data_IF_301044427789
#
_entry.id   IF_301044427789
#
_cell.length_a   1.000
_cell.length_b   1.000
_cell.length_c   1.000
_cell.angle_alpha   90.00
_cell.angle_beta   90.00
_cell.angle_gamma   90.00
#
_symmetry.space_group_name_H-M   'P 1'
#
loop_
_entity.id
_entity.type
_entity.pdbx_description
1 polymer ?
#
# COMPACT_ATOMS: atom_id res chain seq x y z
N UNK A 1 -14.29 67.87 -9.31
CA UNK A 1 -13.45 67.69 -7.77
C UNK A 1 -13.44 66.08 -7.79
N UNK A 2 -11.78 65.29 -8.11
CA UNK A 2 -11.58 64.16 -7.62
C UNK A 2 -12.40 62.55 -7.79
N UNK A 3 -11.85 61.65 -8.70
CA UNK A 3 -11.10 61.23 -9.33
C UNK A 3 -11.39 59.99 -9.64
N UNK A 4 -10.38 59.62 -10.82
CA UNK A 4 -10.00 58.87 -12.16
C UNK A 4 -10.71 56.87 -11.50
N UNK A 5 -10.67 56.67 -12.77
CA UNK A 5 -10.41 55.36 -13.65
C UNK A 5 -9.40 54.40 -13.29
N UNK A 6 -10.35 53.41 -13.64
CA UNK A 6 -9.86 51.97 -14.16
C UNK A 6 -9.88 51.53 -15.10
N UNK A 7 -9.23 51.16 -16.00
CA UNK A 7 -8.60 50.42 -16.96
C UNK A 7 -7.68 49.52 -16.99
N UNK A 8 -7.79 48.39 -17.03
CA UNK A 8 -6.46 47.83 -17.18
C UNK A 8 -6.56 47.25 -18.66
N UNK A 9 -4.81 47.33 -19.49
CA UNK A 9 -4.45 47.49 -20.33
C UNK A 9 -3.30 46.02 -19.74
N UNK A 10 -3.74 44.71 -20.57
CA UNK A 10 -2.74 44.02 -21.07
C UNK A 10 -0.76 44.77 -21.82
N UNK A 11 -0.14 44.21 -20.77
CA UNK A 11 1.08 44.54 -21.22
C UNK A 11 2.06 43.14 -21.08
N UNK A 12 2.31 41.82 -21.92
CA UNK A 12 4.13 41.67 -23.19
C UNK A 12 5.37 41.71 -22.19
N UNK A 13 5.53 40.97 -22.02
CA UNK A 13 6.81 40.34 -21.34
C UNK A 13 7.66 40.98 -22.64
N UNK A 14 9.20 41.37 -22.68
CA UNK A 14 10.20 41.52 -22.96
C UNK A 14 10.82 40.78 -23.54
N UNK A 15 11.78 40.20 -25.12
CA UNK A 15 12.55 39.39 -25.38
C UNK A 15 14.15 39.70 -24.83
N UNK A 16 14.53 38.53 -24.69
CA UNK A 16 16.00 38.84 -24.88
C UNK A 16 16.95 38.41 -26.00
N UNK A 17 17.45 38.50 -26.48
CA UNK A 17 18.15 38.51 -27.77
C UNK A 17 20.03 38.06 -27.26
N UNK A 18 19.84 36.48 -27.90
CA UNK A 18 21.45 36.49 -27.92
C UNK A 18 21.50 35.96 -29.27
N UNK A 19 22.55 36.46 -29.92
CA UNK A 19 23.21 35.35 -31.18
C UNK A 19 24.31 34.86 -30.85
N UNK A 20 24.47 33.58 -31.33
CA UNK A 20 24.59 32.91 -32.68
C UNK A 20 25.44 31.84 -32.30
N UNK A 21 24.99 31.23 -33.10
CA UNK A 21 26.77 29.83 -33.75
C UNK A 21 26.09 28.58 -33.96
N UNK A 22 25.94 27.74 -35.22
CA UNK A 22 25.32 26.77 -35.76
C UNK A 22 26.11 25.34 -35.10
N UNK A 23 25.29 24.14 -35.29
CA UNK A 23 25.57 22.78 -34.75
C UNK A 23 24.31 21.91 -35.26
N UNK A 24 24.50 21.52 -36.19
CA UNK A 24 22.99 20.61 -36.88
C UNK A 24 23.30 19.34 -36.44
N UNK A 25 22.85 18.67 -35.61
CA UNK A 25 22.01 17.27 -35.24
C UNK A 25 20.77 17.23 -35.27
N UNK A 26 20.24 16.36 -36.29
CA UNK A 26 19.35 15.35 -36.68
C UNK A 26 19.25 14.72 -35.78
N UNK A 27 17.43 14.45 -35.41
CA UNK A 27 17.32 13.45 -34.23
C UNK A 27 16.02 13.22 -34.68
N UNK A 28 15.97 11.49 -35.39
CA UNK A 28 14.74 11.00 -35.75
C UNK A 28 13.53 10.85 -34.70
N UNK A 29 12.41 11.66 -34.69
CA UNK A 29 11.25 10.84 -33.90
C UNK A 29 10.31 9.87 -34.75
N UNK A 30 11.09 8.98 -34.57
CA UNK A 30 9.40 7.34 -35.19
C UNK A 30 10.37 6.42 -34.42
N UNK A 31 9.22 5.79 -33.21
CA UNK A 31 9.26 3.79 -33.35
C UNK A 31 7.99 4.03 -32.24
N UNK A 32 7.24 4.18 -31.90
CA UNK A 32 6.07 3.79 -31.28
C UNK A 32 5.11 3.22 -31.58
N UNK A 33 4.64 3.30 -32.99
CA UNK A 33 3.73 2.97 -33.63
C UNK A 33 4.35 1.38 -34.20
N UNK A 34 5.21 0.76 -34.63
CA UNK A 34 5.15 -0.40 -35.11
C UNK A 34 5.07 -1.58 -34.06
N UNK A 35 5.51 -1.61 -32.76
CA UNK A 35 5.10 -2.55 -31.99
C UNK A 35 3.56 -2.85 -31.90
N UNK A 36 3.07 -1.88 -32.04
CA UNK A 36 1.59 -2.63 -31.66
C UNK A 36 0.92 -3.48 -33.22
N UNK A 37 1.68 -2.71 -34.21
CA UNK A 37 0.95 -4.24 -35.07
C UNK A 37 1.88 -5.17 -35.32
N UNK A 38 3.00 -5.55 -34.69
CA UNK A 38 3.68 -7.09 -34.78
C UNK A 38 2.18 -7.60 -33.82
N UNK A 39 1.62 -6.95 -32.20
CA UNK A 39 1.06 -7.66 -31.89
C UNK A 39 -0.45 -8.38 -32.03
N UNK A 40 -1.12 -7.67 -32.97
CA UNK A 40 -2.46 -7.36 -33.48
C UNK A 40 -1.89 -9.22 -34.56
N UNK A 41 -0.77 -8.99 -35.40
CA UNK A 41 -1.00 -10.08 -36.56
C UNK A 41 -0.42 -11.44 -35.72
N UNK A 42 -0.36 -11.28 -34.50
CA UNK A 42 0.02 -13.42 -33.76
C UNK A 42 -1.07 -13.27 -32.87
N UNK A 43 -2.11 -12.40 -33.18
CA UNK A 43 -3.63 -13.51 -32.75
C UNK A 43 -4.35 -13.93 -33.84
N UNK A 44 -4.30 -13.52 -34.60
CA UNK A 44 -5.20 -13.94 -35.83
C UNK A 44 -5.05 -15.00 -37.03
N UNK A 45 -3.42 -15.86 -36.45
CA UNK A 45 -2.71 -17.17 -37.02
C UNK A 45 -2.96 -18.53 -36.28
N UNK A 46 -4.19 -18.56 -35.53
CA UNK A 46 -4.37 -19.56 -33.88
C UNK A 46 -5.90 -19.99 -34.37
N UNK A 47 -6.63 -19.22 -35.71
CA UNK A 47 -8.07 -20.17 -35.68
C UNK A 47 -8.24 -19.74 -37.53
N UNK A 48 -7.73 -21.30 -38.05
CA UNK A 48 -8.28 -21.66 -39.06
C UNK A 48 -7.53 -22.76 -39.22
N UNK A 49 -7.70 -24.04 -38.76
CA UNK A 49 -7.34 -25.26 -39.56
C UNK A 49 -8.62 -26.54 -39.09
N UNK A 50 -9.77 -26.68 -39.65
CA UNK A 50 -10.59 -27.98 -39.21
C UNK A 50 -10.73 -28.77 -41.10
N UNK A 51 -10.22 -29.84 -40.51
CA UNK A 51 -10.84 -30.86 -41.50
C UNK A 51 -10.11 -32.20 -41.71
N UNK A 52 -10.90 -33.08 -41.28
CA UNK A 52 -11.27 -34.56 -41.34
C UNK A 52 -10.16 -36.06 -41.83
N UNK A 53 -9.66 -36.40 -41.34
CA UNK A 53 -9.94 -38.16 -41.03
C UNK A 53 -8.85 -38.73 -41.48
N UNK A 54 -8.16 -39.82 -40.32
CA UNK A 54 -8.70 -41.28 -40.85
C UNK A 54 -8.72 -42.01 -39.39
N UNK A 55 -9.63 -43.66 -39.37
CA UNK A 55 -10.02 -44.02 -38.30
C UNK A 55 -9.19 -44.80 -37.93
N UNK A 56 -8.64 -44.81 -36.54
CA UNK A 56 -7.93 -46.34 -36.53
C UNK A 56 -8.66 -46.78 -34.89
N UNK A 57 -9.08 -47.40 -34.64
CA UNK A 57 -9.77 -48.97 -33.86
C UNK A 57 -9.17 -49.48 -32.92
N UNK A 58 -9.12 -49.43 -31.71
CA UNK A 58 -9.11 -50.40 -30.43
C UNK A 58 -7.88 -49.84 -29.56
N UNK A 59 -8.06 -50.02 -28.37
CA UNK A 59 -8.30 -51.25 -27.39
C UNK A 59 -8.67 -50.33 -25.68
N UNK A 60 -9.81 -50.64 -25.82
CA UNK A 60 -10.29 -50.59 -24.13
C UNK A 60 -8.93 -51.21 -23.02
N UNK A 61 -8.17 -50.84 -22.12
CA UNK A 61 -8.16 -51.39 -20.62
C UNK A 61 -8.95 -50.65 -19.79
N UNK A 62 -10.05 -51.70 -19.20
CA UNK A 62 -10.43 -51.58 -17.86
C UNK A 62 -9.71 -52.11 -17.31
N UNK A 63 -9.20 -51.26 -16.09
CA UNK A 63 -8.96 -51.97 -14.50
C UNK A 63 -9.60 -52.06 -13.51
N UNK A 64 -10.93 -52.75 -13.86
CA UNK A 64 -12.30 -52.94 -12.48
C UNK A 64 -11.17 -54.05 -11.88
N UNK A 65 -10.49 -53.63 -10.60
CA UNK A 65 -10.42 -54.87 -9.82
C UNK A 65 -10.80 -54.52 -8.38
N UNK A 66 -11.77 -55.27 -7.78
CA UNK A 66 -12.50 -54.88 -6.23
C UNK A 66 -11.66 -54.96 -5.19
N UNK A 67 -12.66 -54.27 -4.04
CA UNK A 67 -12.20 -53.82 -2.96
C UNK A 67 -11.51 -55.85 -2.18
N UNK A 68 -11.00 -54.77 -0.89
CA UNK A 68 -11.18 -55.38 0.29
C UNK A 68 -11.52 -54.12 0.84
N UNK A 69 -12.60 -53.67 2.01
CA UNK A 69 -12.68 -52.67 2.57
C UNK A 69 -11.89 -53.21 4.13
N UNK A 70 -10.99 -51.93 4.43
CA UNK A 70 -10.50 -52.46 5.12
C UNK A 70 -10.97 -51.18 6.17
N UNK A 71 -11.68 -51.68 7.67
CA UNK A 71 -12.66 -50.82 8.47
C UNK A 71 -11.82 -50.59 9.38
N UNK A 72 -10.99 -49.15 9.04
CA UNK A 72 -10.07 -48.61 9.87
C UNK A 72 -11.30 -47.66 10.91
N UNK A 73 -11.68 -48.15 11.73
CA UNK A 73 -12.29 -47.42 12.74
C UNK A 73 -11.49 -46.27 13.28
N UNK A 74 -12.23 -44.77 12.77
CA UNK A 74 -12.03 -43.93 13.27
C UNK A 74 -12.34 -43.42 14.78
N UNK A 75 -11.71 -43.96 15.55
CA UNK A 75 -11.63 -42.99 16.81
C UNK A 75 -11.73 -41.79 16.89
N UNK A 76 -12.31 -41.10 16.91
CA UNK A 76 -12.93 -40.10 17.27
C UNK A 76 -12.48 -39.55 18.29
N UNK A 77 -10.87 -39.01 18.56
CA UNK A 77 -10.34 -37.98 19.00
C UNK A 77 -10.60 -36.84 18.97
N UNK A 78 -11.62 -36.26 19.09
CA UNK A 78 -12.14 -34.68 19.41
C UNK A 78 -10.96 -34.03 20.12
N UNK A 79 -9.83 -34.03 19.97
CA UNK A 79 -8.97 -33.00 20.83
C UNK A 79 -9.37 -31.76 20.17
N UNK A 80 -10.34 -31.24 20.81
CA UNK A 80 -10.38 -29.87 20.65
C UNK A 80 -9.47 -29.45 20.97
N UNK A 81 -8.45 -29.02 20.14
CA UNK A 81 -7.41 -28.08 19.80
C UNK A 81 -8.21 -26.76 19.43
N UNK A 82 -9.41 -26.35 20.10
CA UNK A 82 -8.86 -24.75 20.98
C UNK A 82 -7.91 -24.44 20.17
N UNK A 83 -7.46 -23.66 19.42
CA UNK A 83 -6.00 -22.96 19.19
C UNK A 83 -6.53 -22.14 19.33
N UNK A 84 -6.31 -21.77 20.92
CA UNK A 84 -6.34 -20.50 21.80
C UNK A 84 -5.69 -19.34 21.05
N UNK A 85 -6.51 -18.91 19.94
CA UNK A 85 -6.35 -17.18 19.63
C UNK A 85 -6.26 -16.51 21.13
N UNK A 86 -4.84 -16.65 21.63
CA UNK A 86 -4.39 -15.58 22.24
C UNK A 86 -6.13 -15.07 22.42
N UNK A 87 -6.43 -15.16 23.75
CA UNK A 87 -7.73 -13.78 23.59
C UNK A 87 -6.95 -12.65 24.09
N UNK A 88 -6.98 -11.68 22.64
CA UNK A 88 -6.61 -10.92 22.67
C UNK A 88 -7.23 -9.65 23.83
N UNK A 89 -6.50 -9.39 24.83
CA UNK A 89 -7.31 -8.64 26.28
C UNK A 89 -6.89 -7.34 25.64
N UNK A 90 -8.67 -7.30 25.15
CA UNK A 90 -8.88 -6.16 24.36
C UNK A 90 -9.43 -4.55 25.30
N UNK A 91 -8.25 -3.86 25.96
CA UNK A 91 -8.51 -2.78 26.57
C UNK A 91 -10.08 -1.76 26.40
N UNK A 92 -10.48 -2.06 27.14
CA UNK A 92 -12.03 -1.19 27.62
C UNK A 92 -12.41 -0.54 26.77
N UNK A 93 -11.62 0.51 26.47
CA UNK A 93 -12.00 1.72 25.41
C UNK A 93 -11.71 1.51 23.68
N UNK A 94 -10.89 0.06 23.57
CA UNK A 94 -10.99 0.08 22.33
C UNK A 94 -12.10 -1.60 21.62
N UNK A 95 -12.34 -0.96 20.46
CA UNK A 95 -12.94 -2.08 19.73
C UNK A 95 -11.81 -2.53 18.24
N UNK A 96 -12.28 -3.95 18.36
CA UNK A 96 -11.31 -5.13 17.01
C UNK A 96 -12.62 -4.35 15.97
N UNK A 97 -11.33 -3.99 15.26
CA UNK A 97 -11.77 -3.80 13.68
C UNK A 97 -11.17 -5.05 12.74
N UNK A 98 -12.46 -5.78 12.19
CA UNK A 98 -11.40 -6.80 11.28
C UNK A 98 -11.71 -6.75 10.05
N UNK A 99 -11.17 -6.74 9.40
CA UNK A 99 -11.35 -6.92 7.89
C UNK A 99 -11.15 -7.99 7.14
N UNK A 100 -11.92 -8.42 6.85
CA UNK A 100 -12.02 -10.23 6.03
C UNK A 100 -12.02 -9.90 4.82
N UNK A 101 -11.71 -8.89 3.95
CA UNK A 101 -11.72 -8.82 2.54
C UNK A 101 -9.92 -8.58 2.53
N UNK A 102 -9.67 -7.62 3.39
CA UNK A 102 -8.12 -7.72 3.75
C UNK A 102 -7.35 -8.24 4.06
N UNK A 103 -7.85 -9.12 4.74
CA UNK A 103 -6.90 -9.74 6.17
C UNK A 103 -6.62 -9.42 6.99
N UNK A 104 -7.34 -8.44 7.69
CA UNK A 104 -5.89 -7.73 8.99
C UNK A 104 -6.60 -7.28 10.02
N UNK A 105 -6.51 -7.34 11.30
CA UNK A 105 -7.30 -6.94 12.72
C UNK A 105 -6.79 -5.89 13.03
N UNK A 106 -7.35 -4.49 13.80
CA UNK A 106 -6.58 -3.76 14.42
C UNK A 106 -7.56 -3.47 15.79
N UNK A 107 -7.10 -2.87 16.75
CA UNK A 107 -7.79 -1.90 17.49
C UNK A 107 -7.81 -0.47 17.28
N UNK A 108 -9.49 -0.29 17.77
CA UNK A 108 -9.45 1.02 17.38
C UNK A 108 -10.25 1.83 18.69
N UNK A 109 -10.29 2.76 18.84
CA UNK A 109 -10.88 3.38 19.91
C UNK A 109 -12.52 3.17 19.74
N UNK A 110 -13.23 3.34 20.86
CA UNK A 110 -14.77 2.79 20.40
C UNK A 110 -15.16 4.04 20.14
N UNK A 111 -14.72 5.75 20.12
CA UNK A 111 -15.93 6.44 19.94
C UNK A 111 -15.13 7.41 18.39
N UNK A 112 -14.05 6.34 17.89
CA UNK A 112 -14.14 6.87 16.21
C UNK A 112 -14.24 6.33 15.43
N UNK A 113 -14.80 7.40 14.16
CA UNK A 113 -15.49 7.14 13.02
C UNK A 113 -14.42 5.87 11.97
N UNK A 114 -14.84 5.83 11.02
CA UNK A 114 -14.08 4.95 9.99
C UNK A 114 -14.61 5.68 8.85
N UNK A 115 -13.44 6.04 8.20
CA UNK A 115 -13.91 6.83 6.64
C UNK A 115 -13.31 5.07 5.75
N UNK A 116 -13.89 4.93 4.71
CA UNK A 116 -13.19 4.07 3.62
C UNK A 116 -13.07 5.01 2.20
N UNK A 117 -11.98 5.23 1.93
CA UNK A 117 -11.55 5.73 0.39
C UNK A 117 -12.03 4.82 -0.69
N UNK A 118 -11.83 5.43 -1.77
CA UNK A 118 -12.45 4.33 -3.11
C UNK A 118 -11.72 3.21 -3.54
N UNK A 119 -11.95 2.27 -3.12
CA UNK A 119 -10.73 1.58 -3.94
C UNK A 119 -10.52 1.22 -5.24
N UNK A 120 -9.14 1.04 -5.13
CA UNK A 120 -9.08 0.17 -6.85
C UNK A 120 -8.85 -0.75 -6.59
N UNK A 121 -8.11 -1.39 -7.72
CA UNK A 121 -8.02 -2.81 -7.69
C UNK A 121 -6.44 -3.28 -6.84
N UNK A 122 -5.75 -2.18 -6.65
CA UNK A 122 -4.39 -2.21 -6.20
C UNK A 122 -4.08 -1.18 -5.07
N UNK A 123 -5.00 -0.49 -4.98
CA UNK A 123 -5.07 0.40 -3.67
C UNK A 123 -6.72 0.44 -2.77
N UNK A 124 -6.32 0.29 -1.49
CA UNK A 124 -6.89 0.52 -0.67
C UNK A 124 -6.68 1.42 0.63
N UNK A 125 -7.85 2.27 1.22
CA UNK A 125 -7.17 2.83 1.87
C UNK A 125 -8.29 3.29 3.09
N UNK A 126 -8.44 2.69 4.46
CA UNK A 126 -9.15 2.90 5.43
C UNK A 126 -8.38 3.98 6.42
N UNK A 127 -9.63 4.86 6.81
CA UNK A 127 -8.77 5.88 8.03
C UNK A 127 -9.92 5.66 9.47
N UNK A 128 -9.10 6.19 9.99
CA UNK A 128 -9.85 5.73 11.77
C UNK A 128 -9.66 7.30 12.24
N UNK A 129 -11.14 8.09 13.00
CA UNK A 129 -10.32 9.31 13.43
C UNK A 129 -11.61 9.55 14.04
N UNK A 130 -10.91 11.04 15.27
CA UNK A 130 -11.40 10.90 16.55
C UNK A 130 -13.34 12.08 15.95
N UNK A 131 -14.46 11.66 16.53
CA UNK A 131 -15.47 12.45 15.96
C UNK A 131 -15.62 14.08 16.38
N UNK A 132 -14.39 14.11 17.43
CA UNK A 132 -14.10 15.91 17.48
C UNK A 132 -13.30 16.27 16.44
N UNK A 133 -13.10 17.37 15.54
CA UNK A 133 -12.17 18.42 14.50
C UNK A 133 -10.39 18.06 14.97
N UNK A 134 -9.72 16.69 15.39
CA UNK A 134 -8.67 16.53 15.74
C UNK A 134 -7.62 16.56 14.83
N UNK A 135 -6.47 16.94 14.67
CA UNK A 135 -5.79 16.48 13.11
C UNK A 135 -4.70 15.29 13.81
N UNK A 136 -5.43 14.11 14.42
CA UNK A 136 -5.21 12.90 15.03
C UNK A 136 -5.43 11.89 14.23
N UNK A 137 -5.35 11.02 13.52
CA UNK A 137 -6.15 9.67 13.06
C UNK A 137 -4.73 8.48 12.84
N UNK A 138 -5.71 7.34 12.25
CA UNK A 138 -4.85 6.36 12.33
C UNK A 138 -5.38 5.86 11.00
N UNK A 139 -4.34 5.20 10.06
CA UNK A 139 -4.50 5.36 8.37
C UNK A 139 -4.51 3.74 8.17
N UNK A 140 -5.06 3.03 7.15
CA UNK A 140 -4.32 1.55 6.46
C UNK A 140 -4.66 2.09 5.67
N UNK A 141 -3.23 2.03 4.42
CA UNK A 141 -2.85 2.01 3.46
C UNK A 141 -2.52 0.67 2.73
N UNK A 142 -3.40 -0.01 1.85
CA UNK A 142 -2.82 -1.31 1.37
C UNK A 142 -2.60 -0.88 -0.51
N UNK A 143 -1.35 -1.61 -0.83
CA UNK A 143 -1.22 -1.37 -1.89
C UNK A 143 -0.55 -2.65 -2.52
N UNK A 144 -0.89 -2.81 -3.39
CA UNK A 144 0.18 -4.13 -4.42
C UNK A 144 1.21 -3.99 -4.69
N UNK A 145 2.11 -5.30 -4.59
CA UNK A 145 3.72 -5.12 -4.59
C UNK A 145 3.91 -6.00 -6.17
N UNK A 146 5.04 -5.22 -6.58
CA UNK A 146 5.90 -6.59 -7.74
C UNK A 146 6.18 -7.84 -6.91
N UNK A 147 6.38 -8.94 -7.99
CA UNK A 147 6.74 -10.09 -7.86
C UNK A 147 8.30 -9.73 -6.94
N UNK A 148 8.86 -8.73 -6.97
CA UNK A 148 10.57 -9.09 -6.86
C UNK A 148 10.40 -8.79 -4.88
N UNK A 149 9.21 -8.40 -4.52
CA UNK A 149 9.34 -7.80 -3.41
C UNK A 149 8.47 -9.24 -2.47
N UNK A 150 9.27 -10.25 -2.03
CA UNK A 150 8.21 -11.65 -1.35
C UNK A 150 8.49 -11.75 0.31
N UNK A 151 8.90 -10.71 0.46
CA UNK A 151 9.16 -10.97 2.33
C UNK A 151 9.40 -9.27 2.58
N UNK A 152 9.48 -9.19 4.01
CA UNK A 152 9.51 -7.63 4.10
C UNK A 152 10.83 -7.18 4.32
N UNK A 153 11.89 -8.41 4.72
CA UNK A 153 13.34 -7.80 4.00
C UNK A 153 14.00 -7.97 2.60
N UNK A 154 13.28 -8.39 1.83
CA UNK A 154 12.99 -7.91 0.59
C UNK A 154 13.78 -6.05 0.18
N UNK A 155 12.96 -5.38 1.04
CA UNK A 155 13.03 -3.78 1.26
C UNK A 155 14.31 -3.34 2.20
N UNK A 156 15.08 -4.55 2.46
CA UNK A 156 16.14 -4.22 3.06
C UNK A 156 15.84 -4.21 4.77
N UNK A 157 17.19 -4.18 5.42
CA UNK A 157 16.68 -4.02 7.10
C UNK A 157 15.99 -2.78 7.13
N UNK A 158 15.43 -3.23 8.65
CA UNK A 158 14.35 -1.87 9.13
C UNK A 158 15.13 -0.65 9.50
N UNK A 159 16.47 -0.56 9.54
CA UNK A 159 17.22 0.92 9.62
C UNK A 159 17.55 1.21 8.25
N UNK A 160 17.67 0.48 7.65
CA UNK A 160 18.64 1.09 6.02
C UNK A 160 16.89 1.60 5.34
N UNK A 161 16.27 0.76 5.31
CA UNK A 161 14.20 1.32 5.03
C UNK A 161 13.66 2.75 5.29
N UNK A 162 14.34 2.58 6.95
CA UNK A 162 13.37 4.00 7.72
C UNK A 162 14.03 4.42 7.42
N UNK A 163 15.79 4.65 7.67
CA UNK A 163 16.58 6.14 6.88
C UNK A 163 16.06 6.41 5.54
N UNK A 164 15.64 5.11 4.36
CA UNK A 164 15.33 5.96 3.53
C UNK A 164 14.05 6.20 3.27
N UNK A 165 13.11 6.21 3.95
CA UNK A 165 11.77 6.51 4.00
C UNK A 165 11.69 8.04 4.63
N UNK A 166 12.28 8.23 5.65
CA UNK A 166 12.13 9.37 6.42
C UNK A 166 13.04 10.72 5.70
N UNK A 167 14.46 10.16 4.94
CA UNK A 167 15.46 10.90 3.85
C UNK A 167 14.77 11.44 2.85
N UNK A 168 13.86 10.14 2.49
CA UNK A 168 12.85 10.54 1.26
C UNK A 168 11.88 11.16 1.26
N UNK A 169 11.14 11.95 2.73
CA UNK A 169 10.39 13.29 2.98
C UNK A 169 11.12 14.12 3.15
N UNK A 170 12.25 14.11 4.04
CA UNK A 170 12.85 15.45 4.15
C UNK A 170 13.19 16.65 2.84
N UNK A 171 12.35 17.60 3.01
CA UNK A 171 12.88 18.87 2.26
C UNK A 171 12.95 19.94 2.34
N UNK A 172 13.93 19.69 3.67
CA UNK A 172 14.07 20.93 4.79
C UNK A 172 15.36 21.86 4.19
N UNK A 173 15.67 21.29 3.45
CA UNK A 173 17.16 21.98 2.50
C UNK A 173 16.86 22.26 1.12
N UNK A 174 15.32 22.08 0.83
CA UNK A 174 15.12 23.69 -0.09
C UNK A 174 15.08 24.67 0.15
N UNK A 175 15.22 25.53 -1.11
CA UNK A 175 14.84 27.17 -0.95
C UNK A 175 13.43 27.47 -1.92
N UNK A 176 12.13 27.68 -1.41
CA UNK A 176 12.02 27.34 -0.11
C UNK A 176 12.17 26.75 0.70
N UNK A 177 12.41 26.52 1.69
CA UNK A 177 12.65 25.42 3.20
C UNK A 177 11.09 24.67 2.94
N UNK A 178 11.12 23.40 2.69
CA UNK A 178 9.89 22.14 2.45
C UNK A 178 9.87 21.69 3.48
N UNK A 179 9.26 20.45 3.78
CA UNK A 179 9.18 19.73 4.91
C UNK A 179 9.81 19.85 5.47
N UNK A 180 10.38 19.09 6.36
CA UNK A 180 11.32 18.69 7.39
C UNK A 180 11.10 17.30 7.85
N UNK A 181 11.27 16.30 7.82
CA UNK A 181 11.67 14.82 8.29
C UNK A 181 12.61 14.39 9.20
N UNK A 182 12.40 13.58 10.55
CA UNK A 182 12.98 13.68 11.37
C UNK A 182 12.88 11.59 12.08
N UNK A 183 13.59 10.46 11.91
CA UNK A 183 13.10 9.62 12.47
C UNK A 183 13.76 9.70 14.18
N UNK A 184 12.61 9.03 14.63
CA UNK A 184 12.83 9.01 16.18
C UNK A 184 13.24 7.57 16.81
N UNK A 185 12.55 6.66 16.31
CA UNK A 185 12.90 4.97 16.24
C UNK A 185 12.44 3.97 15.13
N UNK A 186 12.76 3.00 14.97
CA UNK A 186 12.86 1.87 14.16
C UNK A 186 13.26 0.47 15.05
N UNK A 187 12.12 0.04 14.49
CA UNK A 187 12.03 -1.58 14.90
C UNK A 187 11.39 -2.59 13.84
N UNK A 188 11.77 -3.83 14.00
CA UNK A 188 11.61 -5.15 12.96
C UNK A 188 10.72 -6.38 14.48
N UNK A 189 9.73 -6.27 14.30
CA UNK A 189 9.14 -7.54 14.96
C UNK A 189 8.02 -8.09 14.55
N UNK A 190 7.93 -9.01 14.48
CA UNK A 190 6.43 -10.46 14.07
C UNK A 190 6.24 -10.13 12.39
N UNK A 191 7.35 -9.64 11.58
CA UNK A 191 7.32 -9.66 10.44
C UNK A 191 6.90 -8.39 9.91
N UNK A 192 6.92 -7.24 11.21
CA UNK A 192 6.56 -5.65 10.69
C UNK A 192 7.45 -4.58 11.05
N UNK A 193 7.46 -4.09 10.39
CA UNK A 193 8.32 -2.96 10.62
C UNK A 193 7.99 -1.64 11.07
N UNK A 194 8.03 -1.18 12.50
CA UNK A 194 7.64 -0.18 13.37
C UNK A 194 8.33 0.88 13.07
N UNK A 195 8.11 2.14 12.80
CA UNK A 195 8.94 3.52 12.52
C UNK A 195 8.08 4.29 12.78
N UNK A 196 9.01 5.15 13.64
CA UNK A 196 8.27 6.29 14.53
C UNK A 196 9.56 7.55 14.17
N UNK A 197 8.21 8.48 13.54
CA UNK A 197 9.46 9.89 12.69
C UNK A 197 8.25 11.28 13.12
N UNK A 198 8.76 12.28 12.99
CA UNK A 198 8.25 13.64 12.68
C UNK A 198 7.86 14.13 11.44
N UNK A 199 7.53 15.23 11.23
CA UNK A 199 7.02 15.55 10.08
C UNK A 199 6.86 17.01 10.44
N UNK A 200 7.30 18.01 10.08
CA UNK A 200 6.65 19.35 10.53
C UNK A 200 7.57 20.14 8.79
N UNK A 201 5.47 20.76 8.51
CA UNK A 201 5.61 21.67 7.45
C UNK A 201 5.87 22.81 7.83
N UNK A 202 6.61 23.87 7.04
CA UNK A 202 7.23 25.16 7.28
C UNK A 202 5.36 25.77 8.02
N UNK A 203 5.55 26.29 8.72
CA UNK A 203 4.69 26.92 9.61
C UNK A 203 3.28 26.77 10.42
N UNK A 204 3.60 25.18 10.15
CA UNK A 204 2.64 24.26 11.01
C UNK A 204 3.11 23.20 11.75
N UNK A 205 2.65 22.86 12.89
CA UNK A 205 3.26 22.03 13.99
C UNK A 205 3.73 20.71 13.89
N UNK A 206 4.63 20.39 14.42
CA UNK A 206 5.19 19.09 14.75
C UNK A 206 3.90 18.04 14.77
N UNK A 207 4.18 17.27 13.66
CA UNK A 207 3.20 15.97 13.83
C UNK A 207 3.91 14.81 13.94
N UNK A 208 3.82 13.79 15.21
CA UNK A 208 4.37 12.48 15.19
C UNK A 208 3.81 11.74 14.36
N UNK A 209 4.38 10.39 13.75
CA UNK A 209 3.77 9.61 12.73
C UNK A 209 4.31 8.29 13.32
N UNK A 210 3.74 7.46 14.07
CA UNK A 210 4.01 5.67 14.43
C UNK A 210 3.53 4.92 12.86
N UNK A 211 4.29 4.24 12.41
CA UNK A 211 3.58 3.82 11.27
C UNK A 211 4.33 1.96 11.80
N UNK A 212 3.43 1.33 11.55
CA UNK A 212 3.57 0.08 11.41
C UNK A 212 3.39 -0.78 10.01
N UNK A 213 4.59 -1.50 9.05
CA UNK A 213 4.39 -1.76 7.72
C UNK A 213 4.90 -2.91 7.68
N UNK A 214 4.06 -3.71 7.27
CA UNK A 214 3.82 -5.35 7.00
C UNK A 214 3.69 -5.51 5.47
N UNK A 215 3.92 -7.12 5.17
CA UNK A 215 3.29 -7.76 4.01
C UNK A 215 2.44 -8.91 4.16
N UNK A 216 1.48 -9.07 3.80
CA UNK A 216 0.89 -10.22 3.34
C UNK A 216 0.39 -10.69 1.72
N UNK A 217 -0.04 -12.00 1.12
CA UNK A 217 -0.25 -12.53 -0.12
C UNK A 217 -1.77 -12.49 -0.16
N UNK A 218 -2.55 -12.11 -0.96
CA UNK A 218 -4.13 -12.04 -1.60
C UNK A 218 -3.96 -13.72 -2.10
N UNK A 219 -3.04 -14.46 -2.27
CA UNK A 219 -2.96 -15.21 -3.01
C UNK A 219 -2.67 -15.18 -4.39
N UNK A 220 -2.67 -14.42 -5.37
CA UNK A 220 -2.66 -13.91 -6.45
C UNK A 220 -1.31 -12.72 -6.09
N UNK A 221 -1.06 -11.94 -5.39
CA UNK A 221 0.09 -10.99 -5.60
C UNK A 221 0.31 -10.66 -3.90
N UNK A 222 1.57 -10.25 -3.84
CA UNK A 222 1.88 -9.55 -2.62
C UNK A 222 1.21 -8.31 -2.29
N UNK A 223 0.94 -7.82 -0.62
CA UNK A 223 0.45 -6.48 -1.13
C UNK A 223 1.54 -5.95 0.38
N UNK A 224 1.08 -4.67 0.37
CA UNK A 224 2.05 -3.60 1.10
C UNK A 224 1.04 -2.97 1.99
N UNK A 225 1.23 -3.22 3.34
CA UNK A 225 0.33 -2.76 4.56
C UNK A 225 1.33 -1.65 5.18
N UNK A 226 0.57 -0.40 5.22
CA UNK A 226 0.82 1.01 5.59
C UNK A 226 -0.13 1.10 7.01
N UNK A 227 0.44 0.31 7.85
CA UNK A 227 -0.53 1.26 9.36
C UNK A 227 0.40 2.89 10.00
N UNK A 228 -0.22 3.69 9.65
CA UNK A 228 -0.18 5.32 9.49
C UNK A 228 -1.09 5.91 10.99
N UNK A 229 -0.68 5.99 12.45
CA UNK A 229 -0.74 6.68 13.24
C UNK A 229 -0.66 8.35 12.84
N UNK A 230 -1.10 9.10 12.96
CA UNK A 230 -0.79 10.35 13.67
C UNK A 230 -0.96 10.97 14.66
N UNK A 231 -0.19 11.88 14.78
CA UNK A 231 -0.84 13.74 16.16
C UNK A 231 -0.27 14.76 16.06
N UNK A 232 -0.69 15.71 16.25
CA UNK A 232 0.33 16.75 16.46
C UNK A 232 0.44 16.55 17.74
N UNK A 233 2.07 17.62 18.04
CA UNK A 233 2.54 17.82 19.28
C UNK A 233 1.92 18.14 20.25
N UNK A 234 0.63 19.02 20.16
CA UNK A 234 0.22 19.49 21.06
C UNK A 234 -1.49 18.18 22.05
N UNK A 235 -1.51 17.42 21.24
CA UNK A 235 -2.28 16.11 20.65
C UNK A 235 -1.50 14.86 21.41
N UNK A 236 -0.01 15.32 21.74
CA UNK A 236 0.24 14.01 22.19
C UNK A 236 0.13 13.60 23.20
N UNK A 237 -0.14 14.06 24.71
CA UNK A 237 -0.98 13.90 25.84
C UNK A 237 -2.03 13.03 25.79
N UNK A 238 -3.44 13.63 24.91
CA UNK A 238 -4.48 12.84 24.40
C UNK A 238 -4.47 11.76 23.63
N UNK A 239 -4.08 11.68 22.80
CA UNK A 239 -4.06 10.51 21.63
C UNK A 239 -2.39 9.91 21.43
N UNK A 240 -1.36 10.55 21.96
CA UNK A 240 -0.57 9.54 21.55
C UNK A 240 -0.31 8.33 22.17
N UNK A 241 -0.65 7.92 23.05
CA UNK A 241 -0.76 6.18 23.58
C UNK A 241 -1.48 5.59 23.21
N UNK A 242 -2.97 6.23 22.78
CA UNK A 242 -4.03 5.59 22.58
C UNK A 242 -3.48 5.21 21.02
N UNK A 243 -2.98 5.95 20.16
CA UNK A 243 -2.64 5.89 18.31
C UNK A 243 -1.39 4.43 18.52
N UNK A 244 -0.62 4.63 19.48
CA UNK A 244 0.91 3.72 19.58
C UNK A 244 0.07 2.63 19.84
N UNK A 245 -0.75 2.30 20.66
CA UNK A 245 -1.61 1.19 21.07
C UNK A 245 -2.39 0.64 19.07
N UNK A 246 -3.26 1.22 18.96
CA UNK A 246 -3.66 0.88 18.10
C UNK A 246 -3.10 0.72 17.05
N UNK A 247 -2.19 1.07 16.31
CA UNK A 247 -1.26 0.96 15.32
C UNK A 247 -0.19 -0.48 15.53
N UNK A 248 0.44 -0.53 16.94
CA UNK A 248 1.15 -1.67 17.42
C UNK A 248 0.66 -3.28 17.51
N UNK A 249 -1.11 -2.50 17.89
CA UNK A 249 -2.06 -4.08 17.79
C UNK A 249 -2.39 -4.42 16.80
N UNK A 250 -2.09 -3.89 15.41
CA UNK A 250 -1.75 -4.07 14.11
C UNK A 250 -1.51 -5.71 14.16
N UNK A 251 -2.34 -6.90 13.12
CA UNK A 251 -1.95 -7.92 12.99
C UNK A 251 -2.46 -8.67 11.57
N UNK A 252 -1.97 -9.48 10.86
CA UNK A 252 -2.79 -10.28 9.97
C UNK A 252 -3.53 -11.12 10.36
N UNK A 253 -4.61 -11.65 9.73
CA UNK A 253 -5.68 -12.69 10.04
C UNK A 253 -5.73 -13.89 9.11
#
# INVERSE_FOLDING_TARGET
>A
MASASSLYYHYISPCLKKRGGGGLLHFPVANHKRQQQKQLQKQEEIKEDDGRGHVASTRRRQFMFQAPLIAFSFSQLVTSNALAVAEIDVPQDFRIYNDEVNKYKIFIPQDWQVGAGEPNSFKSITAFYPEEAANSNVSVAISGLGPDFTRMESFGKVEAFADTLVSGLDRSWQRPPGVAAKLIDCKASNGLYYIEYTLQNPGESRRHLFSAIGMASNGWYNRLYTVTGQYVEEEAEKYGSTIEKAVSSFRFT
#
